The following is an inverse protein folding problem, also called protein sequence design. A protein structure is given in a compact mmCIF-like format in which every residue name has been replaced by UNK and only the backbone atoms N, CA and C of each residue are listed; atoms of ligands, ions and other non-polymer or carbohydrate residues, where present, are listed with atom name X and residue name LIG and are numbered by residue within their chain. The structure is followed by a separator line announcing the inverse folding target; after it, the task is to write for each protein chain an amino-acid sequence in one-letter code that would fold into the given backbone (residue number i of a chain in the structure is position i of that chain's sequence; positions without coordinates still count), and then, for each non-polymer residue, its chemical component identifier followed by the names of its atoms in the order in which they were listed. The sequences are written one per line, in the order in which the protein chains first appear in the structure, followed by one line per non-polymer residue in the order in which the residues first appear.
data_IF_072480415637
#
_entry.id   IF_072480415637
#
_cell.length_a   1.000
_cell.length_b   1.000
_cell.length_c   1.000
_cell.angle_alpha   90.00
_cell.angle_beta   90.00
_cell.angle_gamma   90.00
#
_symmetry.space_group_name_H-M   'P 1'
#
loop_
_entity.id
_entity.type
_entity.pdbx_description
1 polymer ?
#
# COMPACT_ATOMS: atom_id res chain seq x y z
N UNK A 1 -2.52 4.50 -0.44
CA UNK A 1 -1.66 3.74 -0.97
C UNK A 1 -1.97 2.94 -1.62
N UNK A 2 -1.92 1.83 -0.59
CA UNK A 2 -2.15 0.48 -1.90
C UNK A 2 -2.93 0.21 -2.92
N UNK A 3 -4.29 0.95 -3.41
CA UNK A 3 -5.42 0.54 -4.08
C UNK A 3 -5.30 1.56 -5.62
N UNK A 4 -4.13 2.92 -5.03
CA UNK A 4 -3.70 3.71 -6.02
C UNK A 4 -2.46 3.05 -7.06
N UNK A 5 -1.61 2.01 -6.01
CA UNK A 5 -0.02 1.84 -6.39
C UNK A 5 -0.73 0.47 -7.52
N UNK A 6 -1.88 -0.65 -6.73
CA UNK A 6 -2.10 -1.90 -7.35
C UNK A 6 -3.18 -1.86 -8.83
N UNK A 7 -3.93 -0.79 -8.35
CA UNK A 7 -5.33 -0.37 -9.40
C UNK A 7 -6.76 -0.97 -8.48
N UNK A 8 -7.46 -1.90 -9.18
CA UNK A 8 -8.54 -2.26 -8.89
C UNK A 8 -8.58 -3.66 -8.69
N UNK A 9 -8.56 -3.52 -7.33
CA UNK A 9 -7.87 -4.68 -6.41
C UNK A 9 -9.00 -5.49 -5.60
N UNK A 10 -8.67 -6.85 -5.46
CA UNK A 10 -9.73 -7.60 -4.55
C UNK A 10 -9.48 -7.26 -2.83
N UNK A 11 -10.22 -7.50 -2.13
CA UNK A 11 -10.08 -7.53 -0.39
C UNK A 11 -8.85 -8.12 0.17
N UNK A 12 -9.00 -9.52 -0.87
CA UNK A 12 -7.93 -10.39 -0.37
C UNK A 12 -6.47 -9.80 -0.59
N UNK A 13 -6.74 -8.83 -2.12
CA UNK A 13 -5.22 -8.03 -2.77
C UNK A 13 -4.49 -7.39 -1.57
N UNK A 14 -6.08 -6.49 -1.04
CA UNK A 14 -5.54 -5.24 -0.47
C UNK A 14 -4.95 -5.96 1.15
N UNK A 15 -5.56 -6.98 1.65
CA UNK A 15 -5.31 -7.82 3.09
C UNK A 15 -3.96 -7.61 2.78
N UNK A 16 -3.52 -8.69 1.70
CA UNK A 16 -2.05 -9.27 1.60
C UNK A 16 -1.12 -7.99 1.50
N UNK A 17 -1.63 -7.33 0.65
CA UNK A 17 -0.52 -5.73 0.65
C UNK A 17 -0.07 -4.63 1.41
N UNK A 18 -1.48 -4.82 2.77
CA UNK A 18 -1.26 -3.88 4.28
C UNK A 18 -0.84 -5.11 5.56
N UNK A 19 -0.88 -6.40 4.89
CA UNK A 19 -0.75 -7.18 6.13
C UNK A 19 -1.61 -7.45 7.13
N UNK A 20 -3.25 -7.42 7.02
CA UNK A 20 -4.10 -7.31 7.98
C UNK A 20 -5.05 -8.22 7.45
N UNK A 21 -5.67 -8.38 8.70
CA UNK A 21 -7.21 -9.54 8.68
C UNK A 21 -8.11 -9.55 7.52
N UNK A 22 -8.81 -10.59 6.83
CA UNK A 22 -9.23 -9.79 6.25
C UNK A 22 -10.92 -9.32 6.82
N UNK A 23 -11.28 -9.32 7.79
CA UNK A 23 -12.59 -8.22 8.67
C UNK A 23 -12.00 -7.34 8.48
N UNK A 24 -10.64 -6.78 8.91
CA UNK A 24 -10.04 -5.49 9.27
C UNK A 24 -10.46 -4.39 8.16
N UNK A 25 -9.94 -5.25 6.74
CA UNK A 25 -9.84 -4.99 5.21
C UNK A 25 -11.66 -4.58 5.03
N UNK A 26 -12.60 -5.32 5.30
CA UNK A 26 -13.66 -4.83 4.96
C UNK A 26 -14.04 -3.83 5.59
N UNK A 27 -13.99 -3.64 7.18
CA UNK A 27 -14.41 -2.52 7.86
C UNK A 27 -13.36 -1.43 7.59
N UNK A 28 -12.47 -1.41 6.76
CA UNK A 28 -11.55 -0.20 6.39
C UNK A 28 -12.28 0.35 4.90
N UNK A 29 -12.32 -0.53 3.97
CA UNK A 29 -12.93 -0.26 2.60
C UNK A 29 -14.29 0.50 2.85
N UNK A 30 -14.98 -0.34 3.82
CA UNK A 30 -16.30 0.40 4.38
C UNK A 30 -16.74 1.49 4.40
N UNK A 31 -15.70 2.18 5.69
CA UNK A 31 -15.39 3.93 6.10
C UNK A 31 -14.80 4.85 4.79
N UNK A 32 -14.16 3.76 3.77
CA UNK A 32 -13.56 4.84 2.49
C UNK A 32 -14.59 5.12 1.57
N UNK A 33 -15.43 3.69 1.34
CA UNK A 33 -16.69 4.20 0.32
C UNK A 33 -17.54 5.15 1.06
N UNK A 34 -17.81 4.64 2.39
CA UNK A 34 -18.72 5.94 3.34
C UNK A 34 -18.37 7.34 2.84
N UNK A 35 -17.02 7.93 2.86
CA UNK A 35 -15.95 8.87 2.47
C UNK A 35 -16.16 9.27 1.32
N UNK A 36 -17.17 8.33 0.22
CA UNK A 36 -16.48 8.43 -1.39
C UNK A 36 -15.08 8.72 -1.82
N UNK A 37 -14.31 8.08 -0.97
CA UNK A 37 -12.78 7.73 -1.69
C UNK A 37 -12.47 6.40 -2.54
N UNK A 38 -13.53 5.51 -2.44
CA UNK A 38 -13.22 4.46 -3.15
C UNK A 38 -14.84 3.79 -3.24
N UNK A 39 -14.95 2.92 -4.46
CA UNK A 39 -15.70 2.37 -4.75
C UNK A 39 -15.49 0.79 -5.40
N UNK A 40 -16.90 -0.10 -5.05
CA UNK A 40 -16.91 -1.52 -5.46
C UNK A 40 -17.23 -1.77 -6.67
N UNK A 41 -16.72 -2.45 -7.76
CA UNK A 41 -17.37 -2.33 -8.62
C UNK A 41 -17.47 -4.13 -9.08
N UNK A 42 -18.31 -4.72 -9.32
CA UNK A 42 -18.52 -6.05 -9.71
C UNK A 42 -17.54 -6.55 -10.98
N UNK A 43 -16.99 -7.48 -10.66
CA UNK A 43 -16.32 -8.08 -11.82
C UNK A 43 -17.41 -8.13 -12.97
N UNK A 44 -17.12 -8.03 -14.16
CA UNK A 44 -18.05 -8.41 -15.66
C UNK A 44 -18.09 -9.91 -16.16
N UNK A 45 -16.63 -10.51 -15.87
CA UNK A 45 -16.23 -11.49 -16.20
C UNK A 45 -16.41 -12.59 -14.70
N UNK A 46 -16.60 -12.37 -13.85
CA UNK A 46 -16.90 -13.29 -12.51
C UNK A 46 -17.38 -12.74 -11.16
N UNK A 47 -18.81 -12.22 -11.69
CA UNK A 47 -19.92 -11.76 -10.46
C UNK A 47 -19.37 -11.87 -9.04
N UNK A 48 -18.58 -12.98 -8.46
CA UNK A 48 -17.82 -13.04 -7.54
C UNK A 48 -17.38 -12.43 -6.88
N UNK A 49 -16.36 -11.65 -7.63
CA UNK A 49 -14.95 -11.24 -7.47
C UNK A 49 -15.57 -9.26 -7.75
N UNK A 50 -15.56 -8.81 -6.22
CA UNK A 50 -15.45 -7.57 -6.01
C UNK A 50 -14.23 -7.04 -6.17
N UNK A 51 -13.93 -6.02 -7.11
CA UNK A 51 -12.79 -5.14 -7.02
C UNK A 51 -13.40 -3.76 -6.41
N UNK A 52 -12.24 -2.91 -5.98
CA UNK A 52 -12.28 -1.99 -4.93
C UNK A 52 -11.47 -1.31 -5.90
N UNK A 53 -11.84 0.01 -6.23
CA UNK A 53 -11.13 1.33 -6.88
C UNK A 53 -10.96 2.64 -6.28
N UNK A 54 -10.27 3.32 -6.59
CA UNK A 54 -10.36 4.68 -5.98
C UNK A 54 -11.41 5.52 -6.66
N UNK A 55 -11.64 6.65 -6.07
CA UNK A 55 -12.79 7.63 -6.86
C UNK A 55 -11.96 8.33 -7.17
N UNK A 56 -12.63 9.63 -8.30
CA UNK A 56 -11.92 10.69 -8.42
C UNK A 56 -11.19 11.71 -7.14
N UNK A 57 -12.25 11.45 -6.19
CA UNK A 57 -12.02 12.50 -4.71
C UNK A 57 -11.22 11.23 -4.10
N UNK A 58 -10.99 10.62 -4.28
CA UNK A 58 -10.20 8.99 -3.46
C UNK A 58 -8.62 9.84 -4.13
N UNK A 59 -8.36 9.75 -5.39
CA UNK A 59 -6.70 9.76 -5.71
C UNK A 59 -6.24 11.60 -5.71
N UNK A 60 -7.61 12.88 -5.59
CA UNK A 60 -7.26 13.81 -5.71
C UNK A 60 -6.88 14.09 -4.01
N UNK A 61 -7.59 13.11 -3.21
CA UNK A 61 -6.94 12.89 -1.67
C UNK A 61 -5.19 12.60 -1.32
N UNK A 62 -4.99 11.40 -2.58
CA UNK A 62 -3.74 10.72 -1.94
C UNK A 62 -2.80 11.86 -2.54
N UNK A 63 -3.31 12.97 -4.01
CA UNK A 63 -2.28 13.89 -4.37
C UNK A 63 -1.96 15.15 -3.43
N UNK A 64 -2.76 15.74 -2.64
CA UNK A 64 -2.86 16.14 -1.34
C UNK A 64 -2.06 15.84 -0.14
N UNK A 65 -2.08 14.32 -0.30
CA UNK A 65 -1.03 14.24 0.87
C UNK A 65 0.42 14.43 1.04
N UNK A 66 0.36 15.13 2.21
CA UNK A 66 1.80 15.23 2.01
C UNK A 66 3.28 14.19 1.81
N UNK A 67 3.78 13.79 1.26
CA UNK A 67 4.95 12.80 1.38
C UNK A 67 4.96 12.08 2.72
N UNK A 68 4.97 10.86 2.31
CA UNK A 68 5.01 10.21 4.23
C UNK A 68 6.66 10.31 4.33
N UNK A 69 7.62 10.48 3.51
CA UNK A 69 8.95 10.95 3.47
C UNK A 69 8.95 12.40 3.51
N UNK A 70 9.97 13.14 4.62
CA UNK A 70 10.98 14.19 5.11
C UNK A 70 10.98 14.80 3.34
N UNK A 71 10.73 15.59 3.12
CA UNK A 71 11.25 16.77 2.21
C UNK A 71 13.11 16.54 2.38
N UNK A 72 13.56 16.55 3.32
CA UNK A 72 15.28 16.51 3.14
C UNK A 72 15.49 15.01 2.50
N UNK A 73 14.62 13.99 2.83
CA UNK A 73 15.13 12.74 2.41
C UNK A 73 15.91 12.10 1.33
N UNK A 74 15.24 12.65 0.20
CA UNK A 74 15.77 12.19 -0.97
C UNK A 74 17.37 13.10 -0.97
N UNK A 75 17.19 13.93 -0.60
CA UNK A 75 18.89 15.02 -0.40
C UNK A 75 19.90 13.99 0.31
N UNK A 76 19.03 13.59 1.84
CA UNK A 76 20.30 12.81 2.51
C UNK A 76 20.35 11.38 1.56
N UNK A 77 19.89 10.65 0.92
CA UNK A 77 19.95 9.64 0.48
C UNK A 77 20.76 9.84 -1.04
N UNK A 78 21.22 11.07 -1.68
CA UNK A 78 21.72 11.88 -2.55
C UNK A 78 23.34 11.90 -1.91
N UNK A 79 23.33 12.30 -0.84
CA UNK A 79 24.78 12.64 -0.18
C UNK A 79 25.72 11.59 0.39
N UNK A 80 25.01 10.31 0.16
CA UNK A 80 25.59 8.63 0.29
C UNK A 80 26.34 8.46 -0.36
N UNK A 81 27.84 8.23 0.09
CA UNK A 81 28.55 7.76 -1.18
C UNK A 81 28.28 6.27 -1.47
N UNK A 82 28.92 5.43 -2.25
CA UNK A 82 28.68 4.41 -2.95
C UNK A 82 28.51 3.24 -2.03
N UNK A 83 29.44 3.18 -1.25
CA UNK A 83 30.01 1.99 -0.12
C UNK A 83 28.58 2.36 0.96
N UNK A 84 28.79 3.53 1.70
CA UNK A 84 27.56 3.83 1.82
C UNK A 84 25.71 3.18 2.11
N UNK A 85 25.49 3.42 0.91
CA UNK A 85 24.35 3.54 -0.52
C UNK A 85 24.42 1.99 -0.58
N UNK A 86 25.30 0.94 -0.56
CA UNK A 86 25.67 -0.50 -0.80
C UNK A 86 25.03 -1.45 0.45
N UNK A 87 25.97 -0.85 1.61
CA UNK A 87 25.45 -1.15 2.86
C UNK A 87 23.86 -1.28 3.50
N UNK A 88 23.59 0.19 2.98
CA UNK A 88 22.10 0.01 3.32
C UNK A 88 20.97 -0.47 2.54
N UNK A 89 21.24 -0.94 1.01
CA UNK A 89 20.88 -2.23 0.57
C UNK A 89 20.76 -3.00 0.84
N UNK A 90 22.03 -3.52 1.27
CA UNK A 90 22.08 -5.02 2.30
C UNK A 90 21.24 -5.02 3.50
N UNK A 91 21.57 -3.65 4.35
CA UNK A 91 20.60 -4.06 5.38
C UNK A 91 19.36 -3.88 5.29
N UNK A 92 18.59 -3.14 4.51
CA UNK A 92 17.31 -3.03 3.89
C UNK A 92 16.71 -4.33 3.47
N UNK A 93 17.72 -5.31 2.68
CA UNK A 93 17.32 -6.33 2.16
C UNK A 93 16.98 -7.58 3.34
N UNK A 94 18.43 -7.67 4.32
CA UNK A 94 18.05 -8.22 5.60
C UNK A 94 17.16 -8.05 6.31
N UNK A 95 16.54 -6.51 6.79
CA UNK A 95 15.54 -5.81 7.09
C UNK A 95 13.90 -6.95 6.61
N UNK A 96 13.87 -6.87 5.42
CA UNK A 96 12.93 -7.47 4.18
C UNK A 96 12.62 -8.87 4.46
N UNK A 97 13.73 -9.45 4.64
CA UNK A 97 13.63 -10.83 5.25
C UNK A 97 13.27 -11.44 6.37
N UNK A 98 14.03 -10.17 7.21
CA UNK A 98 13.24 -10.52 9.10
C UNK A 98 11.48 -10.38 8.91
N UNK A 99 11.30 -9.20 8.22
CA UNK A 99 9.66 -8.87 7.99
C UNK A 99 8.98 -10.15 7.70
N UNK A 100 9.56 -10.62 6.86
CA UNK A 100 8.73 -12.26 5.90
C UNK A 100 8.66 -13.42 6.75
N UNK A 101 10.35 -13.44 7.84
CA UNK A 101 10.13 -14.67 9.12
C UNK A 101 9.58 -14.50 9.59
N UNK A 102 8.20 -15.81 9.78
CA UNK A 102 6.78 -16.59 10.30
C UNK A 102 7.82 -16.47 11.67
N UNK A 103 7.34 -16.22 12.89
CA UNK A 103 7.59 -17.02 14.17
C UNK A 103 7.25 -18.37 13.88
N UNK A 104 8.42 -19.42 14.54
CA UNK A 104 7.82 -20.60 14.51
C UNK A 104 6.94 -20.78 15.89
N UNK A 105 5.90 -21.05 15.44
CA UNK A 105 4.93 -21.57 16.70
C UNK A 105 5.40 -23.00 17.31
#
# INVERSE_FOLDING_TARGET
MTIAKIGPCSMSAIGKAIFVSPSTVVGIVDRLEEKGLVLRMRDTQDRRHVRVSLTSKGEQLLDQSPSALPEGFSLALQALTNDERQSLVISLEQFAQLLEAKVPN
#
